data_IF_992378265808
#
_entry.id   IF_992378265808
#
_cell.length_a   1.000
_cell.length_b   1.000
_cell.length_c   1.000
_cell.angle_alpha   90.00
_cell.angle_beta   90.00
_cell.angle_gamma   90.00
#
_symmetry.space_group_name_H-M   'P 1'
#
loop_
_entity.id
_entity.type
_entity.pdbx_description
1 polymer ?
#
# COMPACT_ATOMS: atom_id res chain seq x y z
N UNK A 1 -5.12 -3.26 15.95
CA UNK A 1 -4.62 -4.55 14.50
C UNK A 1 -5.30 -3.82 13.29
N UNK A 2 -4.80 -2.44 12.65
CA UNK A 2 -5.12 -1.68 12.10
C UNK A 2 -4.89 -2.02 10.27
N UNK A 3 -4.87 -3.37 9.94
CA UNK A 3 -4.64 -3.87 8.97
C UNK A 3 -3.95 -3.18 7.50
N UNK A 4 -3.06 -2.72 8.39
CA UNK A 4 -1.40 -2.02 7.62
C UNK A 4 -0.54 -2.99 7.60
N UNK A 5 -0.59 -3.98 6.22
CA UNK A 5 1.02 -5.06 5.94
C UNK A 5 0.25 -6.34 6.67
N UNK A 6 1.19 -7.20 6.20
CA UNK A 6 1.11 -8.97 7.29
C UNK A 6 2.02 -9.39 5.90
N UNK A 7 2.26 -10.86 6.45
CA UNK A 7 2.69 -11.76 5.59
C UNK A 7 1.57 -12.96 5.05
N UNK A 8 1.16 -13.23 4.42
CA UNK A 8 0.34 -14.25 3.11
C UNK A 8 0.95 -15.10 2.38
N UNK A 9 0.93 -16.23 2.86
CA UNK A 9 1.60 -17.46 2.40
C UNK A 9 0.12 -18.38 2.01
N UNK A 10 -1.26 -17.78 2.27
CA UNK A 10 -2.45 -18.88 1.95
C UNK A 10 -2.26 -18.99 0.14
N UNK A 11 -2.34 -20.01 -0.21
CA UNK A 11 -2.78 -19.94 -1.94
C UNK A 11 -3.62 -18.97 -2.02
N UNK A 12 -4.96 -18.60 -1.94
CA UNK A 12 -5.86 -17.73 -1.74
C UNK A 12 -6.15 -16.60 -1.04
N UNK A 13 -6.26 -15.61 -1.20
CA UNK A 13 -6.79 -14.68 0.19
C UNK A 13 -7.04 -12.96 -0.53
N UNK A 14 -7.57 -12.25 0.55
CA UNK A 14 -7.69 -10.65 0.15
C UNK A 14 -7.62 -10.10 1.51
N UNK A 15 -6.76 -9.04 0.69
CA UNK A 15 -6.32 -7.84 1.60
C UNK A 15 -6.85 -6.31 1.03
N UNK A 16 -7.04 -5.57 1.99
CA UNK A 16 -7.66 -4.39 1.72
C UNK A 16 -6.72 -3.42 2.48
N UNK A 17 -6.72 -1.76 1.84
CA UNK A 17 -5.97 -0.42 2.72
C UNK A 17 -6.76 -0.61 4.08
N UNK A 18 -5.80 0.08 5.37
CA UNK A 18 -6.30 0.28 6.45
C UNK A 18 -7.83 1.16 5.85
N UNK A 19 -8.79 0.78 7.09
CA UNK A 19 -10.15 1.42 7.08
C UNK A 19 -11.17 1.22 6.05
N UNK A 20 -10.45 0.15 5.07
CA UNK A 20 -11.45 -0.07 3.74
C UNK A 20 -12.70 -0.63 4.77
N UNK A 21 -13.86 -0.19 4.01
CA UNK A 21 -14.58 0.62 2.75
C UNK A 21 -13.98 2.35 2.88
N UNK A 22 -13.77 2.38 3.89
CA UNK A 22 -13.73 4.19 4.24
C UNK A 22 -12.65 4.59 3.45
N UNK A 23 -12.49 5.76 3.46
CA UNK A 23 -10.89 5.91 2.99
C UNK A 23 -9.55 5.94 4.10
N UNK A 24 -8.58 5.06 3.54
CA UNK A 24 -7.34 5.37 4.40
C UNK A 24 -7.10 6.47 4.51
N UNK A 25 -6.56 6.37 6.15
CA UNK A 25 -6.32 7.93 7.02
C UNK A 25 -4.44 8.00 6.20
N UNK A 26 -4.61 8.98 6.13
CA UNK A 26 -2.99 9.36 5.22
C UNK A 26 -2.08 9.99 7.03
N UNK A 27 -2.64 9.81 8.02
CA UNK A 27 -1.56 9.67 8.71
C UNK A 27 -2.30 10.17 10.49
N UNK A 28 -1.74 8.46 10.92
CA UNK A 28 -1.35 8.30 12.51
C UNK A 28 -0.57 9.19 12.53
N UNK A 29 -0.13 9.23 14.01
CA UNK A 29 1.31 10.04 14.77
C UNK A 29 2.93 9.41 14.20
N UNK A 30 2.83 8.47 13.84
CA UNK A 30 3.60 7.39 13.06
C UNK A 30 4.02 7.57 11.10
N UNK A 31 4.00 8.89 10.63
CA UNK A 31 4.64 8.93 9.37
C UNK A 31 6.01 9.10 9.47
N UNK A 32 6.94 8.57 8.66
CA UNK A 32 8.19 9.15 8.17
C UNK A 32 8.06 10.19 6.81
N UNK A 33 8.85 11.40 7.03
CA UNK A 33 9.17 12.21 6.16
C UNK A 33 9.96 11.65 4.74
N UNK A 34 9.54 11.57 3.93
CA UNK A 34 10.08 10.39 3.12
C UNK A 34 10.20 11.54 1.47
N UNK A 35 11.77 11.68 0.48
CA UNK A 35 11.67 12.22 0.16
C UNK A 35 11.46 11.10 -1.34
N UNK A 36 11.14 10.96 -2.18
CA UNK A 36 10.62 9.64 -3.68
C UNK A 36 11.69 10.18 -4.65
N UNK A 37 12.97 10.55 -4.32
CA UNK A 37 13.99 11.00 -5.17
C UNK A 37 13.61 12.19 -5.62
N UNK A 38 13.77 12.12 -7.32
CA UNK A 38 13.76 13.06 -8.29
C UNK A 38 12.38 13.00 -8.89
N UNK A 39 11.17 12.13 -8.42
CA UNK A 39 9.86 11.92 -8.69
C UNK A 39 8.98 12.33 -7.75
N UNK A 40 9.60 13.04 -6.46
CA UNK A 40 8.97 14.20 -6.05
C UNK A 40 9.63 14.97 -5.23
N UNK A 41 9.33 16.35 -5.78
CA UNK A 41 9.61 17.22 -5.00
C UNK A 41 9.92 17.90 -4.20
N UNK A 42 8.94 17.21 -3.48
CA UNK A 42 8.37 17.60 -2.03
C UNK A 42 8.82 16.48 -1.19
N UNK A 43 9.07 16.87 0.33
CA UNK A 43 8.94 15.58 1.35
C UNK A 43 7.61 15.42 1.45
N UNK A 44 7.01 14.04 1.90
CA UNK A 44 5.36 13.99 2.25
C UNK A 44 5.75 12.90 3.52
N UNK A 45 4.80 13.21 4.29
CA UNK A 45 4.08 12.52 5.30
C UNK A 45 3.69 11.33 5.27
N UNK A 46 3.97 9.98 5.11
CA UNK A 46 3.36 8.70 4.33
C UNK A 46 3.63 7.53 5.25
N UNK A 47 2.35 7.12 5.38
CA UNK A 47 2.38 5.63 6.04
C UNK A 47 2.32 4.64 5.46
N UNK A 48 3.64 3.37 5.61
CA UNK A 48 4.23 2.49 5.05
C UNK A 48 3.25 1.20 5.23
N UNK A 49 2.40 0.87 4.26
CA UNK A 49 1.19 -0.35 4.30
C UNK A 49 2.46 -1.42 3.47
N UNK A 50 2.66 -2.76 4.19
CA UNK A 50 3.84 -3.45 3.67
C UNK A 50 2.79 -5.15 3.76
N UNK A 51 2.20 -5.08 2.60
CA UNK A 51 1.95 -6.93 2.59
C UNK A 51 2.86 -7.59 1.84
N UNK A 52 3.73 -8.44 2.23
CA UNK A 52 4.32 -9.51 1.92
C UNK A 52 3.43 -10.92 1.51
N UNK A 53 3.67 -11.12 -0.46
CA UNK A 53 2.91 -12.68 -0.51
C UNK A 53 3.30 -13.44 -0.99
N UNK A 54 3.75 -14.46 -0.45
CA UNK A 54 4.76 -15.56 -0.75
C UNK A 54 3.76 -17.10 -1.13
N UNK A 55 4.42 -17.70 -2.49
CA UNK A 55 3.39 -18.95 -2.79
C UNK A 55 4.69 -20.21 -2.44
N UNK A 56 4.81 -21.22 -2.55
CA UNK A 56 5.21 -22.44 -3.00
C UNK A 56 5.76 -21.82 -4.13
N UNK A 57 7.21 -22.70 -4.51
CA UNK A 57 8.27 -22.34 -5.77
C UNK A 57 7.43 -23.10 -6.61
N UNK A 58 7.64 -22.59 -7.67
CA UNK A 58 7.17 -22.55 -9.20
C UNK A 58 5.36 -22.12 -9.17
N UNK A 59 5.22 -21.35 -8.65
CA UNK A 59 3.47 -20.99 -8.28
C UNK A 59 3.80 -19.45 -8.20
N UNK A 60 2.62 -18.85 -9.17
CA UNK A 60 2.50 -17.40 -9.98
C UNK A 60 1.54 -17.05 -8.64
N UNK A 61 1.62 -15.29 -8.82
CA UNK A 61 1.21 -15.04 -7.96
C UNK A 61 -0.08 -14.13 -9.01
N UNK A 62 -1.27 -14.30 -8.88
CA UNK A 62 -2.03 -13.37 -9.14
C UNK A 62 -3.24 -12.96 -8.73
N UNK A 63 -2.74 -11.09 -8.80
CA UNK A 63 -3.42 -10.13 -8.32
C UNK A 63 -4.49 -9.47 -8.82
N UNK A 64 -5.73 -9.55 -8.30
CA UNK A 64 -7.01 -8.63 -9.26
C UNK A 64 -7.69 -7.52 -8.08
N UNK A 65 -7.96 -6.41 -8.71
CA UNK A 65 -8.32 -5.38 -8.01
C UNK A 65 -10.10 -5.53 -7.69
N UNK A 66 -10.48 -5.35 -6.80
CA UNK A 66 -12.01 -5.49 -6.69
C UNK A 66 -12.27 -3.97 -6.52
N UNK A 67 -11.96 -3.15 -6.11
CA UNK A 67 -12.14 -1.81 -5.79
C UNK A 67 -10.81 -1.07 -5.58
N UNK A 68 -10.57 0.23 -6.52
CA UNK A 68 -8.94 0.74 -6.24
C UNK A 68 -9.32 2.04 -6.51
N UNK A 69 -8.86 3.07 -5.12
CA UNK A 69 -9.37 4.08 -5.48
C UNK A 69 -8.07 5.34 -4.85
N UNK A 70 -7.12 5.78 -5.62
CA UNK A 70 -6.40 6.94 -5.01
C UNK A 70 -6.48 8.25 -5.73
N UNK A 71 -6.32 9.44 -4.69
CA UNK A 71 -5.97 10.66 -4.93
C UNK A 71 -5.19 10.47 -6.70
N UNK A 72 -5.63 11.40 -7.53
CA UNK A 72 -4.93 11.69 -8.42
C UNK A 72 -4.43 12.60 -8.76
N UNK A 73 -2.47 12.20 -8.53
CA UNK A 73 -1.57 12.96 -8.08
C UNK A 73 -0.36 13.10 -9.54
N UNK A 74 0.31 13.79 -9.57
CA UNK A 74 1.23 13.65 -10.76
C UNK A 74 2.60 12.53 -9.98
N UNK A 75 3.45 12.37 -10.78
CA UNK A 75 4.03 11.16 -10.31
C UNK A 75 3.54 10.22 -9.11
N UNK A 76 2.71 9.83 -8.97
CA UNK A 76 1.94 9.41 -7.95
C UNK A 76 2.40 9.66 -6.39
N UNK A 77 2.85 11.38 -6.26
CA UNK A 77 3.13 11.39 -5.28
C UNK A 77 1.83 12.43 -4.19
N UNK A 78 1.90 11.97 -3.41
CA UNK A 78 2.55 10.95 -2.21
C UNK A 78 2.08 9.65 -2.61
N UNK A 79 1.11 9.32 -2.81
CA UNK A 79 0.09 7.79 -3.25
C UNK A 79 0.57 7.22 -3.81
N UNK A 80 0.93 5.82 -4.01
CA UNK A 80 0.87 4.85 -4.70
C UNK A 80 1.16 3.32 -4.31
N UNK A 81 1.04 2.25 -4.88
CA UNK A 81 1.97 1.13 -4.59
C UNK A 81 2.64 0.87 -5.65
N UNK A 82 3.99 -0.23 -4.75
CA UNK A 82 5.28 -0.58 -5.33
C UNK A 82 4.93 -2.01 -4.71
#
# INVERSE_FOLDING_TARGET
LNGCGGDYTAPTGTFTSPGFPAMYKSSGSQCTSQQYGRRCPHSFCVSHCIWKISTADYKNIHLVWSDFRFPFERNCCPNHIE
#
